data_IF_023705315535
#
_entry.id   IF_023705315535
#
_cell.length_a   1.000
_cell.length_b   1.000
_cell.length_c   1.000
_cell.angle_alpha   90.00
_cell.angle_beta   90.00
_cell.angle_gamma   90.00
#
_symmetry.space_group_name_H-M   'P 1'
#
loop_
_entity.id
_entity.type
_entity.pdbx_description
1 polymer ?
#
# COMPACT_ATOMS: atom_id res chain seq x y z
N UNK A 1 -20.40 -39.00 31.82
CA UNK A 1 -21.56 -39.37 31.03
C UNK A 1 -21.19 -37.63 30.82
N UNK A 2 -20.91 -36.38 31.88
CA UNK A 2 -21.11 -35.31 31.75
C UNK A 2 -19.67 -33.91 31.22
N UNK A 3 -18.61 -34.51 30.60
CA UNK A 3 -18.18 -33.88 29.91
C UNK A 3 -17.56 -34.25 28.32
N UNK A 4 -18.66 -34.41 27.33
CA UNK A 4 -18.82 -33.68 26.02
C UNK A 4 -18.92 -32.44 25.59
N UNK A 5 -19.27 -31.35 26.32
CA UNK A 5 -20.58 -30.18 26.47
C UNK A 5 -19.64 -29.42 25.94
N UNK A 6 -18.62 -29.29 26.62
CA UNK A 6 -17.89 -28.01 26.69
C UNK A 6 -16.88 -27.82 24.62
N UNK A 7 -16.93 -28.32 24.24
CA UNK A 7 -15.62 -28.33 22.63
C UNK A 7 -16.68 -27.57 21.68
N UNK A 8 -17.83 -27.38 21.65
CA UNK A 8 -18.97 -26.99 20.53
C UNK A 8 -19.58 -26.10 21.25
N UNK A 9 -18.65 -24.93 21.17
CA UNK A 9 -18.87 -23.23 20.98
C UNK A 9 -18.54 -22.16 20.70
N UNK A 10 -18.11 -22.55 20.17
CA UNK A 10 -17.56 -20.68 19.79
C UNK A 10 -17.16 -20.12 18.35
N UNK A 11 -17.48 -20.86 17.55
CA UNK A 11 -17.50 -20.46 16.08
C UNK A 11 -18.59 -19.48 15.26
N UNK A 12 -18.46 -18.11 16.81
CA UNK A 12 -19.08 -17.05 15.90
C UNK A 12 -18.22 -16.20 15.26
N UNK A 13 -18.46 -16.18 14.00
CA UNK A 13 -17.35 -15.24 13.12
C UNK A 13 -18.08 -13.69 13.72
N UNK A 14 -17.97 -13.05 14.63
CA UNK A 14 -17.95 -12.10 14.95
C UNK A 14 -17.29 -10.77 13.96
N UNK A 15 -17.31 -10.72 12.36
CA UNK A 15 -17.06 -10.00 11.66
C UNK A 15 -17.38 -8.71 11.99
N UNK A 16 -17.10 -7.85 13.13
CA UNK A 16 -17.02 -6.87 13.44
C UNK A 16 -16.89 -5.88 12.80
N UNK A 17 -17.60 -4.82 11.99
CA UNK A 17 -17.56 -3.64 11.01
C UNK A 17 -16.24 -3.07 11.02
N UNK A 18 -15.78 -2.62 12.36
CA UNK A 18 -14.63 -2.21 12.41
C UNK A 18 -13.46 -2.67 11.78
N UNK A 19 -13.25 -4.24 11.94
CA UNK A 19 -11.73 -4.48 11.32
C UNK A 19 -11.81 -4.37 10.01
N UNK A 20 -12.88 -4.35 9.17
CA UNK A 20 -12.95 -4.40 7.61
C UNK A 20 -13.41 -3.14 7.52
N UNK A 21 -13.43 -2.24 7.98
CA UNK A 21 -13.35 -0.54 8.27
C UNK A 21 -11.51 -0.27 8.41
N UNK A 22 -11.22 -1.15 9.08
CA UNK A 22 -9.34 -0.62 9.30
C UNK A 22 -9.18 -1.26 8.23
N UNK A 23 -9.02 -2.65 7.85
CA UNK A 23 -8.70 -3.21 6.72
C UNK A 23 -9.11 -2.17 5.15
N UNK A 24 -9.98 -1.66 5.33
CA UNK A 24 -10.35 -0.65 4.18
C UNK A 24 -9.37 0.97 4.49
N UNK A 25 -9.47 0.83 5.54
CA UNK A 25 -8.64 2.25 5.31
C UNK A 25 -7.24 2.09 5.22
N UNK A 26 -6.52 0.78 5.80
CA UNK A 26 -5.06 0.02 5.46
C UNK A 26 -5.28 0.41 3.60
N UNK A 27 -5.72 -0.17 3.48
CA UNK A 27 -5.84 -0.55 1.62
C UNK A 27 -6.03 0.76 1.04
N UNK A 28 -6.80 1.61 1.54
CA UNK A 28 -6.67 3.03 0.92
C UNK A 28 -5.34 3.75 1.17
N UNK A 29 -5.11 3.83 2.38
CA UNK A 29 -3.70 4.87 2.52
C UNK A 29 -2.37 3.93 1.49
N UNK A 30 -2.59 2.61 1.26
CA UNK A 30 -1.38 1.84 0.54
C UNK A 30 -1.24 2.38 -0.61
N UNK A 31 -2.64 2.59 -1.20
CA UNK A 31 -3.09 3.17 -2.57
C UNK A 31 -2.52 4.43 -2.67
N UNK A 32 -2.58 5.06 -1.80
CA UNK A 32 -3.02 6.69 -2.34
C UNK A 32 -1.34 7.30 -1.97
N UNK A 33 -0.40 5.86 -1.09
CA UNK A 33 1.13 6.20 -1.23
C UNK A 33 1.63 5.88 -1.99
N UNK A 34 1.15 4.82 -3.19
CA UNK A 34 1.45 4.26 -4.71
C UNK A 34 1.19 5.65 -5.34
N UNK A 35 0.18 6.01 -5.69
CA UNK A 35 0.05 6.89 -6.57
C UNK A 35 0.76 7.91 -6.52
N UNK A 36 0.45 8.60 -5.14
CA UNK A 36 1.46 9.78 -4.80
C UNK A 36 3.19 9.65 -4.92
N UNK A 37 4.04 8.71 -5.09
CA UNK A 37 5.01 8.00 -5.12
C UNK A 37 5.18 8.43 -6.84
N UNK A 38 4.39 7.49 -7.38
CA UNK A 38 4.10 7.49 -9.21
C UNK A 38 3.95 8.86 -9.34
N UNK A 39 3.38 9.70 -8.63
CA UNK A 39 2.59 10.98 -9.55
C UNK A 39 4.32 11.84 -9.11
N UNK A 40 5.10 12.18 -7.82
CA UNK A 40 6.12 12.42 -7.89
C UNK A 40 7.05 11.68 -8.37
N UNK A 41 7.12 10.86 -8.56
CA UNK A 41 8.62 10.22 -8.85
C UNK A 41 8.64 10.40 -10.62
N UNK A 42 7.22 10.57 -11.60
CA UNK A 42 7.00 10.31 -12.63
C UNK A 42 6.75 12.15 -12.82
N UNK A 43 6.50 13.12 -12.45
CA UNK A 43 6.59 14.63 -12.52
C UNK A 43 7.87 15.13 -12.09
N UNK A 44 8.47 14.74 -11.51
CA UNK A 44 10.08 15.10 -11.16
C UNK A 44 10.97 14.45 -12.54
N UNK A 45 10.43 13.30 -12.92
CA UNK A 45 11.54 12.79 -14.29
C UNK A 45 10.90 13.38 -15.60
N UNK A 46 9.69 13.79 -15.39
CA UNK A 46 9.57 15.19 -16.87
C UNK A 46 9.66 16.27 -16.57
N UNK A 47 9.59 16.48 -15.29
CA UNK A 47 10.21 18.25 -15.60
C UNK A 47 12.09 17.90 -15.73
N UNK A 48 12.72 16.59 -15.08
CA UNK A 48 14.13 16.34 -15.24
C UNK A 48 14.20 16.79 -17.01
N UNK A 49 13.14 15.48 -17.48
CA UNK A 49 13.21 15.64 -19.05
C UNK A 49 13.49 16.36 -20.09
N UNK A 50 12.25 17.42 -19.53
CA UNK A 50 12.34 18.89 -19.92
C UNK A 50 13.50 20.06 -19.99
N UNK A 51 14.19 19.57 -18.54
CA UNK A 51 15.18 20.95 -18.28
C UNK A 51 16.64 20.07 -19.34
N UNK A 52 16.74 19.14 -18.98
CA UNK A 52 17.67 18.45 -19.82
C UNK A 52 17.45 18.01 -21.58
N UNK A 53 16.52 18.38 -22.06
CA UNK A 53 15.84 18.39 -23.27
C UNK A 53 16.11 16.35 -24.01
N UNK A 54 16.60 15.23 -22.90
CA UNK A 54 16.76 13.88 -23.05
C UNK A 54 15.55 13.48 -23.53
N UNK A 55 14.89 12.99 -24.48
CA UNK A 55 14.11 11.87 -24.70
C UNK A 55 13.42 11.26 -23.59
N UNK A 56 12.39 10.74 -23.11
CA UNK A 56 11.26 10.59 -22.21
C UNK A 56 12.51 9.37 -21.08
N UNK A 57 13.73 9.52 -20.86
CA UNK A 57 14.86 8.46 -19.97
C UNK A 57 14.55 8.78 -18.48
N UNK A 58 14.61 10.26 -18.02
CA UNK A 58 14.59 10.50 -16.90
C UNK A 58 12.74 9.86 -16.20
N UNK A 59 12.29 10.52 -17.23
CA UNK A 59 10.77 9.88 -16.62
C UNK A 59 10.76 8.55 -16.60
N UNK A 60 11.08 7.62 -17.34
CA UNK A 60 11.02 6.51 -17.24
C UNK A 60 12.05 5.82 -15.58
N UNK A 61 12.85 6.25 -15.09
CA UNK A 61 13.51 5.76 -14.12
C UNK A 61 13.08 6.41 -13.24
N UNK A 62 12.87 7.84 -12.95
CA UNK A 62 11.79 8.56 -12.18
C UNK A 62 10.57 7.61 -11.69
N UNK A 63 10.03 7.02 -12.75
CA UNK A 63 8.87 6.31 -12.65
C UNK A 63 9.08 4.94 -11.58
N UNK A 64 10.30 4.31 -12.63
CA UNK A 64 11.16 3.24 -11.04
C UNK A 64 10.99 3.44 -10.15
N UNK A 65 11.45 4.60 -9.69
CA UNK A 65 12.12 5.33 -8.20
C UNK A 65 10.93 5.63 -7.40
N UNK A 66 9.82 6.13 -7.64
CA UNK A 66 8.82 6.38 -7.39
C UNK A 66 7.99 5.26 -7.42
N UNK A 67 7.77 3.93 -8.11
CA UNK A 67 7.49 3.23 -7.67
C UNK A 67 8.31 1.95 -6.59
N UNK A 68 9.61 2.41 -6.38
CA UNK A 68 10.22 1.91 -5.76
C UNK A 68 10.50 2.47 -3.83
N UNK A 69 10.22 3.90 -4.12
CA UNK A 69 10.17 4.63 -3.00
C UNK A 69 8.88 4.04 -2.17
N UNK A 70 7.81 4.21 -3.14
CA UNK A 70 6.26 3.50 -2.72
C UNK A 70 6.12 2.12 -1.94
N UNK A 71 6.84 1.40 -2.58
CA UNK A 71 6.93 -0.24 -2.79
C UNK A 71 7.77 0.03 -1.09
N UNK A 72 9.21 0.53 -0.70
CA UNK A 72 9.54 0.71 0.30
C UNK A 72 8.51 1.24 1.35
N UNK A 73 7.92 2.58 1.52
CA UNK A 73 7.10 3.33 2.26
C UNK A 73 6.01 1.94 2.48
N UNK A 74 5.37 1.29 1.72
CA UNK A 74 4.51 0.00 2.19
C UNK A 74 4.66 -0.99 2.95
N UNK A 75 6.32 -1.16 2.45
CA UNK A 75 7.01 -2.55 3.85
C UNK A 75 7.37 -1.80 4.54
N UNK A 76 7.40 -0.48 4.94
CA UNK A 76 7.95 0.06 6.26
C UNK A 76 6.62 -0.14 6.96
N UNK A 77 5.65 0.19 6.62
CA UNK A 77 4.04 0.75 7.18
C UNK A 77 3.73 -1.20 7.39
N UNK A 78 3.63 -2.35 6.39
CA UNK A 78 3.55 -3.83 6.92
C UNK A 78 4.61 -4.59 7.84
N UNK A 79 5.84 -3.81 7.93
CA UNK A 79 6.60 -3.95 9.01
C UNK A 79 6.79 -3.46 10.30
N UNK A 80 5.54 -2.53 10.34
CA UNK A 80 5.42 -1.98 11.85
C UNK A 80 3.48 -2.54 12.33
N UNK A 81 2.87 -3.27 11.45
CA UNK A 81 1.47 -4.01 11.97
C UNK A 81 2.40 -5.11 12.45
#
# INVERSE_FOLDING_TARGET
MFQCARFFGHSKLNEQPNDFRKGLSLAARIGVELVAALIVGGGLGYLGDWYFGISPWLTVIGLFLGMSAGLLNIYRMASRL
#
